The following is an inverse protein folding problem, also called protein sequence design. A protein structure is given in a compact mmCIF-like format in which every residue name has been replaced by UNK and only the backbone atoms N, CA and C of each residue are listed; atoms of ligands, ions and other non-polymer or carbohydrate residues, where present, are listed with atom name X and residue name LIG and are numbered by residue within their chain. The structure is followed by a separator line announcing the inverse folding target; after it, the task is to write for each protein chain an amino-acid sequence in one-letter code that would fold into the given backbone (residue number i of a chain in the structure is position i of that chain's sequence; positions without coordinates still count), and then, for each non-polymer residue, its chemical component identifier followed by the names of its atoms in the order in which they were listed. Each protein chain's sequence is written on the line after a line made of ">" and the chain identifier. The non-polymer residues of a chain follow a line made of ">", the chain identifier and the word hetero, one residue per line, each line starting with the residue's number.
data_IF_781149822258
#
_entry.id   IF_781149822258
#
_cell.length_a   1.000
_cell.length_b   1.000
_cell.length_c   1.000
_cell.angle_alpha   90.00
_cell.angle_beta   90.00
_cell.angle_gamma   90.00
#
_symmetry.space_group_name_H-M   'P 1'
#
loop_
_entity.id
_entity.type
_entity.pdbx_description
1 polymer ?
#
# COMPACT_ATOMS: atom_id res chain seq x y z
N UNK A 1 -8.55 11.36 0.37
CA UNK A 1 -7.69 12.00 0.42
C UNK A 1 -6.91 11.47 -0.72
N UNK A 2 -6.19 10.37 -0.70
CA UNK A 2 -4.94 10.00 -1.56
C UNK A 2 -5.56 9.53 -3.10
N UNK A 3 -6.83 9.58 -3.56
CA UNK A 3 -7.35 8.91 -4.48
C UNK A 3 -6.94 9.79 -5.61
N UNK A 4 -6.72 9.68 -6.48
CA UNK A 4 -6.21 10.24 -8.19
C UNK A 4 -7.75 11.33 -8.48
N UNK A 5 -9.09 10.82 -8.54
CA UNK A 5 -10.01 10.86 -8.62
C UNK A 5 -11.00 11.93 -7.65
N UNK A 6 -10.68 11.43 -6.48
CA UNK A 6 -11.60 11.95 -5.50
C UNK A 6 -10.45 12.66 -4.32
N UNK A 7 -9.89 13.18 -4.44
CA UNK A 7 -8.39 13.94 -3.90
C UNK A 7 -8.77 14.60 -2.84
N UNK A 8 -8.31 15.81 -2.09
CA UNK A 8 -8.07 16.83 -0.98
C UNK A 8 -8.82 17.77 -1.77
N UNK A 9 -8.56 17.73 -3.08
CA UNK A 9 -9.49 18.73 -3.20
C UNK A 9 -11.27 19.08 -3.66
N UNK A 10 -11.36 17.51 -4.13
CA UNK A 10 -12.88 17.18 -4.18
C UNK A 10 -13.66 17.31 -2.49
N UNK A 11 -12.94 16.97 -1.30
CA UNK A 11 -13.38 16.83 -0.32
C UNK A 11 -13.43 18.31 -0.37
N UNK A 12 -12.99 19.43 -0.25
CA UNK A 12 -13.00 20.69 0.04
C UNK A 12 -13.78 21.77 -0.72
N UNK A 13 -14.30 20.62 -1.92
CA UNK A 13 -15.47 21.33 -2.67
C UNK A 13 -16.61 20.96 -2.33
N UNK A 14 -16.62 19.44 -1.74
CA UNK A 14 -17.85 19.23 -1.27
C UNK A 14 -18.60 19.35 -0.02
N UNK A 15 -17.96 18.97 0.71
CA UNK A 15 -17.84 19.57 2.31
C UNK A 15 -17.86 20.76 3.19
N UNK A 16 -19.07 21.55 3.35
CA UNK A 16 -19.29 23.00 3.49
C UNK A 16 -19.55 22.98 5.02
N UNK A 17 -19.32 21.98 5.82
CA UNK A 17 -20.04 22.59 7.38
C UNK A 17 -18.49 22.84 7.92
N UNK A 18 -18.73 23.99 8.97
CA UNK A 18 -17.32 24.24 9.59
C UNK A 18 -17.15 22.86 10.18
N UNK A 19 -17.56 22.15 11.03
CA UNK A 19 -16.80 20.47 11.66
C UNK A 19 -16.28 20.06 10.40
N UNK A 20 -16.56 19.92 9.69
CA UNK A 20 -16.29 19.08 8.70
C UNK A 20 -14.89 19.56 7.97
N UNK A 21 -15.01 20.71 7.95
CA UNK A 21 -13.57 21.35 7.34
C UNK A 21 -12.92 21.43 8.33
N UNK A 22 -13.10 21.13 9.58
CA UNK A 22 -11.91 20.58 10.59
C UNK A 22 -11.28 19.33 10.27
N UNK A 23 -12.13 18.63 10.04
CA UNK A 23 -11.95 17.25 10.12
C UNK A 23 -10.96 17.32 8.55
N UNK A 24 -11.01 18.12 7.50
CA UNK A 24 -10.29 17.82 6.58
C UNK A 24 -8.75 18.64 6.72
N UNK A 25 -8.89 19.67 7.94
CA UNK A 25 -7.68 20.19 8.31
C UNK A 25 -6.53 19.25 9.09
N UNK A 26 -7.65 18.13 9.75
CA UNK A 26 -6.65 17.65 11.25
C UNK A 26 -6.15 16.28 10.28
N UNK A 27 -7.00 16.16 9.24
CA UNK A 27 -6.54 15.20 8.23
C UNK A 27 -5.30 15.08 7.45
N UNK A 28 -5.40 16.40 6.70
CA UNK A 28 -4.04 16.65 5.98
C UNK A 28 -2.84 16.68 6.74
N UNK A 29 -3.39 17.30 8.43
CA UNK A 29 -2.12 17.62 9.15
C UNK A 29 -1.76 15.73 9.74
N UNK A 30 -2.32 15.29 9.91
CA UNK A 30 -1.47 13.99 10.30
C UNK A 30 -1.58 13.24 8.72
N UNK A 31 -1.87 13.13 8.02
CA UNK A 31 -1.69 12.91 6.75
C UNK A 31 -0.08 12.78 6.29
N UNK A 32 -0.28 14.47 6.81
CA UNK A 32 1.20 14.82 6.18
C UNK A 32 2.61 14.37 7.35
N UNK A 33 1.96 14.56 8.66
CA UNK A 33 2.96 14.06 9.70
C UNK A 33 3.65 12.75 9.55
N UNK A 34 2.54 11.85 9.41
CA UNK A 34 2.75 10.27 9.12
C UNK A 34 3.69 9.85 7.71
N UNK A 35 3.10 11.04 6.80
CA UNK A 35 4.13 10.29 5.36
C UNK A 35 5.90 10.81 5.60
N UNK A 36 5.92 12.08 6.69
CA UNK A 36 6.79 12.45 6.76
C UNK A 36 7.84 11.57 7.93
N UNK A 37 6.99 11.19 8.93
CA UNK A 37 7.88 10.64 10.06
C UNK A 37 8.19 9.00 9.31
N UNK A 38 7.71 8.22 8.46
CA UNK A 38 7.75 6.71 8.09
C UNK A 38 7.98 6.92 6.44
N UNK A 39 7.89 7.68 5.53
CA UNK A 39 8.10 7.40 4.46
C UNK A 39 8.74 8.84 3.44
N UNK A 40 9.31 9.72 4.05
CA UNK A 40 10.76 10.56 4.12
C UNK A 40 11.55 10.27 4.62
N UNK A 41 11.05 9.87 5.67
CA UNK A 41 13.08 9.24 6.43
C UNK A 41 13.20 8.03 6.08
N UNK A 42 12.52 7.26 5.29
CA UNK A 42 12.93 5.38 5.29
C UNK A 42 13.36 5.49 3.64
N UNK A 43 13.59 6.42 2.68
CA UNK A 43 13.93 6.34 1.76
C UNK A 43 15.40 5.93 1.68
N UNK A 44 16.24 7.02 3.19
CA UNK A 44 17.19 6.61 2.95
C UNK A 44 17.89 5.59 3.58
N UNK A 45 16.60 4.37 4.35
CA UNK A 45 17.11 3.33 4.46
C UNK A 45 16.52 1.83 3.88
N UNK A 46 15.85 2.01 2.93
CA UNK A 46 16.17 1.23 1.79
C UNK A 46 16.96 1.23 0.90
N UNK A 47 17.22 1.99 0.19
CA UNK A 47 18.31 2.33 -0.49
C UNK A 47 19.49 1.87 0.16
N UNK A 48 19.85 1.86 1.32
CA UNK A 48 20.99 0.99 2.14
C UNK A 48 21.33 -0.19 2.22
N UNK A 49 19.69 -0.99 2.44
CA UNK A 49 19.26 -2.31 2.78
C UNK A 49 19.23 -2.81 1.04
N UNK A 50 19.03 -2.39 0.16
CA UNK A 50 19.07 -2.87 -1.36
C UNK A 50 20.51 -3.07 -1.47
N UNK A 51 21.69 -2.25 -1.20
CA UNK A 51 22.70 -1.90 -1.54
C UNK A 51 23.69 -3.26 -1.06
N UNK A 52 23.23 -3.82 0.19
CA UNK A 52 24.12 -4.65 0.76
C UNK A 52 23.68 -6.19 -0.17
N UNK A 53 22.12 -6.14 -0.24
CA UNK A 53 21.93 -7.35 -1.01
C UNK A 53 22.14 -7.72 -2.09
N UNK A 54 23.24 -7.36 -2.80
CA UNK A 54 23.84 -7.51 -4.53
C UNK A 54 24.69 -8.03 -4.12
N UNK A 55 24.40 -9.76 -3.48
CA UNK A 55 25.75 -10.48 -4.06
C UNK A 55 26.43 -10.72 -5.74
N UNK A 56 27.68 -10.59 -5.45
CA UNK A 56 28.96 -10.19 -6.74
C UNK A 56 28.31 -11.27 -7.48
N UNK A 57 27.82 -11.22 -8.63
CA UNK A 57 27.77 -12.56 -9.48
C UNK A 57 29.36 -12.44 -10.14
N UNK A 58 30.36 -13.20 -10.30
CA UNK A 58 31.04 -12.72 -11.34
C UNK A 58 30.53 -13.74 -12.61
N UNK A 59 31.03 -13.05 -13.43
CA UNK A 59 30.87 -13.72 -15.26
C UNK A 59 31.30 -12.45 -16.06
N UNK A 60 32.85 -12.83 -16.35
CA UNK A 60 33.39 -11.84 -17.01
C UNK A 60 32.18 -11.19 -18.35
N UNK A 61 32.93 -9.98 -18.73
CA UNK A 61 32.76 -9.75 -20.29
C UNK A 61 31.75 -9.53 -21.06
N UNK A 62 31.32 -7.71 -21.20
CA UNK A 62 31.90 -7.14 -22.06
C UNK A 62 31.52 -5.93 -21.78
N UNK A 63 32.40 -4.83 -22.26
CA UNK A 63 32.31 -3.14 -21.79
C UNK A 63 31.21 -2.28 -22.55
N UNK A 64 30.00 -2.47 -22.05
CA UNK A 64 29.14 -1.72 -22.95
C UNK A 64 28.71 -0.15 -22.52
N UNK A 65 29.16 0.79 -23.33
CA UNK A 65 29.62 2.35 -23.24
C UNK A 65 27.98 2.98 -22.95
N UNK A 66 27.24 2.57 -23.14
CA UNK A 66 25.91 2.82 -23.20
C UNK A 66 25.28 3.17 -21.41
N UNK A 67 25.44 2.30 -20.76
CA UNK A 67 25.00 2.27 -19.11
C UNK A 67 25.43 3.52 -18.11
N UNK A 68 26.52 3.62 -18.54
CA UNK A 68 26.77 4.85 -17.36
C UNK A 68 26.29 6.22 -17.63
N UNK A 69 25.65 6.29 -18.93
CA UNK A 69 24.73 7.95 -18.41
C UNK A 69 23.69 7.87 -17.74
N UNK A 70 23.07 6.97 -16.75
CA UNK A 70 21.72 6.78 -16.60
C UNK A 70 21.72 6.54 -15.09
N UNK A 71 22.52 6.30 -14.54
CA UNK A 71 22.88 6.31 -13.02
C UNK A 71 23.82 7.53 -12.52
N UNK A 72 24.08 7.83 -13.48
CA UNK A 72 24.51 9.75 -12.98
C UNK A 72 23.91 10.83 -13.15
N UNK A 73 22.14 10.91 -13.26
CA UNK A 73 21.45 11.52 -13.18
C UNK A 73 20.41 11.23 -11.91
N UNK A 74 20.35 10.14 -11.33
CA UNK A 74 19.62 9.83 -10.26
C UNK A 74 20.11 10.19 -8.79
N UNK A 75 21.88 10.70 -8.97
CA UNK A 75 22.67 10.93 -8.40
C UNK A 75 22.27 12.62 -7.70
N UNK A 76 21.99 13.50 -8.64
CA UNK A 76 22.20 14.71 -8.25
C UNK A 76 20.96 15.31 -7.99
N UNK A 77 19.82 14.46 -7.45
CA UNK A 77 18.45 15.82 -7.15
C UNK A 77 18.28 15.60 -5.46
N UNK A 78 19.18 14.77 -4.32
CA UNK A 78 18.99 14.60 -2.91
C UNK A 78 20.40 15.36 -2.35
N UNK A 79 19.86 16.94 -2.63
CA UNK A 79 20.90 17.67 -1.69
C UNK A 79 20.43 19.40 -2.46
N UNK A 80 19.10 20.13 -2.24
CA UNK A 80 19.64 21.47 -2.28
C UNK A 80 18.03 21.94 -2.13
N UNK A 81 18.10 22.50 -0.79
CA UNK A 81 17.21 23.87 -0.07
C UNK A 81 16.32 24.15 -1.40
N UNK A 82 15.01 23.53 -0.81
CA UNK A 82 13.19 23.90 -1.66
C UNK A 82 12.53 23.30 -2.40
N UNK A 83 12.78 21.97 -2.29
CA UNK A 83 12.46 21.23 -3.07
C UNK A 83 10.67 20.50 -1.77
N UNK A 84 9.64 20.98 -2.64
CA UNK A 84 8.54 20.57 -2.59
C UNK A 84 8.50 18.99 -2.64
N UNK A 85 7.76 18.12 -1.30
CA UNK A 85 8.13 17.49 -0.89
C UNK A 85 6.78 16.24 -1.71
N UNK A 86 6.97 14.77 -1.72
CA UNK A 86 6.87 14.24 -2.90
C UNK A 86 5.14 13.77 -2.73
N UNK A 87 4.82 14.15 -1.78
CA UNK A 87 3.59 14.46 -1.17
C UNK A 87 2.87 15.74 -1.64
N UNK A 88 3.65 16.95 -1.36
CA UNK A 88 2.92 17.98 -1.63
C UNK A 88 2.67 18.23 -3.66
N UNK A 89 4.08 17.84 -3.98
CA UNK A 89 3.60 17.41 -5.44
C UNK A 89 2.84 16.72 -5.76
N UNK A 90 2.37 15.87 -5.24
CA UNK A 90 0.87 15.00 -5.63
C UNK A 90 0.00 15.87 -5.85
N UNK A 91 -0.44 16.38 -4.27
CA UNK A 91 -1.74 17.22 -3.67
C UNK A 91 -1.82 18.20 -5.30
N UNK A 92 -0.57 18.75 -5.63
CA UNK A 92 -1.01 19.86 -6.58
C UNK A 92 -1.43 19.53 -8.19
N UNK A 93 -1.24 17.91 -8.27
CA UNK A 93 -1.81 17.08 -9.40
C UNK A 93 -3.32 17.65 -10.00
N UNK A 94 -3.44 17.66 -10.94
CA UNK A 94 -4.83 17.70 -11.05
C UNK A 94 -5.04 16.86 -11.25
N UNK A 95 -6.72 16.01 -10.82
CA UNK A 95 -7.21 14.82 -10.26
C UNK A 95 -7.45 13.97 -11.63
N UNK A 96 -6.82 12.92 -11.79
CA UNK A 96 -7.14 12.08 -12.82
C UNK A 96 -8.72 11.02 -12.95
N UNK A 97 -9.23 11.05 -13.74
CA UNK A 97 -10.29 9.92 -13.97
C UNK A 97 -9.87 8.80 -14.28
N UNK A 98 -9.65 8.48 -12.86
CA UNK A 98 -9.55 6.40 -12.76
C UNK A 98 -9.85 5.71 -12.11
N UNK A 99 -11.00 4.53 -12.71
CA UNK A 99 -11.71 3.59 -12.11
C UNK A 99 -11.23 2.52 -10.96
N UNK A 100 -9.87 2.38 -11.02
CA UNK A 100 -8.90 1.82 -10.15
C UNK A 100 -7.80 2.72 -9.54
N UNK A 101 -7.86 2.60 -8.62
CA UNK A 101 -6.59 3.91 -7.61
C UNK A 101 -5.74 2.78 -7.27
N UNK A 102 -5.57 1.73 -7.32
CA UNK A 102 -4.63 0.88 -6.71
C UNK A 102 -4.13 -0.02 -8.29
N UNK A 103 -4.26 -0.24 -9.44
CA UNK A 103 -3.74 0.01 -10.19
C UNK A 103 -3.40 1.34 -10.54
N UNK A 104 -3.61 2.42 -10.82
CA UNK A 104 -2.72 3.44 -10.88
C UNK A 104 -1.61 3.84 -10.15
N UNK A 105 -1.78 3.37 -8.87
CA UNK A 105 -0.45 3.85 -7.66
C UNK A 105 0.40 2.90 -8.46
N UNK A 106 0.00 1.40 -8.49
CA UNK A 106 0.95 0.96 -9.63
C UNK A 106 1.98 1.05 -10.63
N UNK A 107 1.30 1.70 -11.37
CA UNK A 107 1.50 2.44 -12.55
C UNK A 107 2.35 3.33 -12.63
N UNK A 108 2.10 4.10 -11.55
CA UNK A 108 3.10 5.57 -11.30
C UNK A 108 3.85 4.91 -10.02
N UNK A 109 3.95 4.23 -9.59
CA UNK A 109 5.04 3.49 -8.60
C UNK A 109 6.37 4.23 -9.20
N UNK A 110 6.68 4.40 -9.85
CA UNK A 110 8.03 4.75 -10.16
C UNK A 110 7.89 6.49 -10.36
N UNK A 111 7.35 7.07 -10.04
CA UNK A 111 7.19 8.70 -10.77
C UNK A 111 7.00 9.19 -9.48
N UNK A 112 6.40 8.40 -8.38
CA UNK A 112 6.31 8.94 -6.67
C UNK A 112 6.41 7.67 -5.71
N UNK A 113 7.60 6.87 -5.74
CA UNK A 113 7.56 5.82 -4.81
C UNK A 113 7.22 5.84 -2.87
N UNK A 114 7.22 6.95 -2.86
CA UNK A 114 7.64 6.76 -1.33
C UNK A 114 5.56 6.84 -0.87
N UNK A 115 5.15 7.96 -1.57
CA UNK A 115 3.61 7.74 -1.66
C UNK A 115 3.17 6.89 -2.50
N UNK A 116 3.77 6.46 -3.50
CA UNK A 116 2.99 5.06 -4.14
C UNK A 116 2.99 3.74 -2.85
N UNK A 117 4.02 3.83 -2.04
CA UNK A 117 4.04 2.77 -0.77
C UNK A 117 2.98 3.03 -0.26
N UNK A 118 3.22 4.42 0.79
CA UNK A 118 2.40 5.05 1.77
C UNK A 118 0.75 5.12 1.26
N UNK A 119 0.29 5.01 -0.09
CA UNK A 119 -1.06 4.91 -0.71
C UNK A 119 -1.49 3.90 -0.67
N UNK A 120 -0.88 2.63 -0.96
CA UNK A 120 -1.16 1.47 -0.75
C UNK A 120 -1.48 1.26 0.43
N UNK A 121 -0.82 1.37 1.98
CA UNK A 121 -0.74 1.23 3.37
C UNK A 121 -2.58 1.76 3.63
N UNK A 122 -2.71 3.22 3.25
CA UNK A 122 -3.72 3.68 3.52
C UNK A 122 -4.79 2.82 2.59
N UNK A 123 -4.60 2.51 1.65
CA UNK A 123 -5.92 1.92 0.63
C UNK A 123 -6.05 0.44 1.55
N UNK A 124 -5.05 -0.18 2.33
CA UNK A 124 -5.13 -1.42 2.33
C UNK A 124 -6.41 -1.56 3.82
N UNK A 125 -6.21 0.05 4.47
CA UNK A 125 -7.31 0.03 5.60
C UNK A 125 -8.83 0.36 5.67
N UNK A 126 -9.78 -0.81 5.71
CA UNK A 126 -10.96 -0.87 5.31
C UNK A 126 -12.06 0.30 6.06
N UNK A 127 -12.69 0.84 5.09
CA UNK A 127 -13.74 2.14 5.40
C UNK A 127 -13.96 1.76 6.62
N UNK A 128 -14.67 0.42 6.71
CA UNK A 128 -15.63 -0.59 7.89
C UNK A 128 -15.12 -1.29 8.33
N UNK A 129 -15.64 -1.93 9.49
CA UNK A 129 -15.14 -2.98 10.12
C UNK A 129 -16.07 -4.26 9.75
N UNK A 130 -17.04 -4.25 8.64
CA UNK A 130 -17.69 -4.89 8.13
C UNK A 130 -17.42 -6.36 7.27
N UNK A 131 -16.03 -6.23 6.92
CA UNK A 131 -15.19 -7.62 6.76
C UNK A 131 -15.09 -8.17 7.94
N UNK A 132 -14.56 -7.78 9.18
CA UNK A 132 -14.40 -8.21 9.99
C UNK A 132 -15.58 -8.58 10.80
N UNK A 133 -17.00 -8.10 11.15
CA UNK A 133 -18.07 -8.60 11.51
C UNK A 133 -18.64 -9.87 11.00
N UNK A 134 -18.68 -9.76 9.26
CA UNK A 134 -18.58 -11.07 8.59
C UNK A 134 -17.80 -12.07 8.41
N UNK A 135 -16.69 -12.35 9.18
CA UNK A 135 -15.75 -13.08 9.93
C UNK A 135 -16.03 -13.93 11.10
N UNK A 136 -16.61 -12.76 11.77
CA UNK A 136 -17.22 -13.57 13.14
C UNK A 136 -18.52 -13.77 13.12
N UNK A 137 -19.32 -13.38 12.52
CA UNK A 137 -20.52 -14.16 12.05
C UNK A 137 -20.33 -15.41 10.90
N UNK A 138 -19.51 -15.18 10.26
CA UNK A 138 -18.96 -16.87 10.27
C UNK A 138 -18.32 -18.40 11.47
N UNK A 139 -17.47 -17.52 11.99
CA UNK A 139 -17.00 -18.06 13.01
C UNK A 139 -18.37 -19.21 13.96
N UNK A 140 -19.32 -17.96 14.67
CA UNK A 140 -20.78 -18.42 15.17
C UNK A 140 -21.32 -19.47 14.23
N UNK A 141 -21.23 -19.59 12.95
CA UNK A 141 -21.99 -20.39 12.07
C UNK A 141 -20.98 -21.75 12.38
N UNK A 142 -19.49 -21.62 12.61
CA UNK A 142 -18.35 -23.05 12.51
C UNK A 142 -18.87 -23.55 13.81
N UNK A 143 -18.96 -22.89 14.70
CA UNK A 143 -19.77 -23.20 16.09
C UNK A 143 -20.94 -23.94 15.98
N UNK A 144 -21.64 -24.01 15.52
CA UNK A 144 -22.91 -24.90 15.56
C UNK A 144 -22.87 -26.09 16.35
N UNK A 145 -24.26 -26.33 16.67
CA UNK A 145 -24.42 -27.68 18.05
C UNK A 145 -23.80 -28.53 17.97
N UNK A 146 -23.77 -29.21 16.68
CA UNK A 146 -22.73 -30.60 16.03
C UNK A 146 -21.16 -30.32 16.10
N UNK A 147 -20.90 -29.27 16.11
CA UNK A 147 -19.41 -29.08 16.24
C UNK A 147 -18.66 -28.54 17.63
N UNK A 148 -19.32 -28.53 18.16
CA UNK A 148 -18.76 -27.97 20.13
C UNK A 148 -17.69 -28.46 20.53
N UNK A 149 -16.91 -29.01 19.85
CA UNK A 149 -15.46 -29.57 20.21
C UNK A 149 -14.32 -29.17 19.70
N UNK A 150 -14.37 -28.10 18.85
CA UNK A 150 -13.32 -27.38 18.44
C UNK A 150 -12.83 -26.22 19.29
N UNK A 151 -11.47 -26.41 19.00
CA UNK A 151 -10.51 -25.28 20.57
C UNK A 151 -10.67 -24.53 19.35
N UNK A 152 -10.14 -23.27 20.46
CA UNK A 152 -10.30 -21.75 20.02
C UNK A 152 -8.95 -21.59 18.62
N UNK A 153 -8.28 -22.52 18.70
CA UNK A 153 -6.90 -22.34 17.70
C UNK A 153 -7.50 -22.73 16.50
N UNK A 154 -8.02 -23.80 16.11
CA UNK A 154 -8.73 -24.76 15.14
C UNK A 154 -9.49 -23.69 14.49
N UNK A 155 -11.02 -23.03 15.26
CA UNK A 155 -12.14 -22.14 14.84
C UNK A 155 -10.82 -21.03 14.30
N UNK A 156 -10.00 -20.49 14.78
CA UNK A 156 -9.46 -19.06 13.47
C UNK A 156 -8.85 -19.76 12.67
N UNK A 157 -8.30 -20.77 12.85
CA UNK A 157 -7.54 -21.28 11.22
C UNK A 157 -8.47 -21.64 10.38
N UNK A 158 -9.56 -22.13 10.56
CA UNK A 158 -11.03 -22.29 9.40
C UNK A 158 -10.98 -21.44 8.36
N UNK A 159 -11.41 -19.93 9.08
CA UNK A 159 -11.92 -19.18 7.91
C UNK A 159 -10.35 -18.91 7.31
N UNK A 160 -8.96 -18.91 7.88
CA UNK A 160 -7.97 -18.50 7.30
C UNK A 160 -7.90 -19.34 6.06
N UNK A 161 -7.56 -20.18 6.45
CA UNK A 161 -7.67 -21.78 5.29
C UNK A 161 -9.07 -21.02 3.92
N UNK A 162 -10.10 -20.99 4.43
CA UNK A 162 -11.32 -21.10 3.37
C UNK A 162 -10.45 -20.00 2.93
N UNK A 163 -10.32 -18.64 3.17
CA UNK A 163 -10.14 -17.54 2.93
C UNK A 163 -8.78 -18.42 1.32
N UNK A 164 -7.80 -18.32 1.86
CA UNK A 164 -6.34 -18.34 1.11
C UNK A 164 -6.97 -19.76 0.01
N UNK A 165 -7.90 -20.69 0.45
CA UNK A 165 -8.38 -21.51 -0.54
C UNK A 165 -9.17 -21.01 -1.88
N UNK A 166 -10.00 -20.11 -1.52
CA UNK A 166 -10.58 -19.19 -2.35
C UNK A 166 -10.09 -17.80 -3.22
N UNK A 167 -8.62 -17.51 -2.53
CA UNK A 167 -7.75 -16.63 -2.79
C UNK A 167 -6.74 -17.06 -3.97
N UNK A 168 -6.75 -18.78 -3.78
CA UNK A 168 -5.72 -19.51 -4.49
C UNK A 168 -4.36 -19.41 -3.87
N UNK A 169 -4.41 -18.81 -2.34
CA UNK A 169 -2.77 -19.11 -1.81
C UNK A 169 -2.75 -20.41 -1.21
N UNK A 170 -3.81 -21.17 -1.00
CA UNK A 170 -3.38 -22.71 -1.17
C UNK A 170 -4.48 -23.54 -2.10
N UNK A 171 -3.61 -24.74 -2.43
CA UNK A 171 -4.13 -25.68 -3.49
C UNK A 171 -4.81 -26.74 -2.67
N UNK A 172 -6.04 -27.37 -2.37
CA UNK A 172 -6.16 -28.69 -1.85
C UNK A 172 -6.07 -29.71 -2.66
N UNK A 173 -5.45 -30.85 -2.39
CA UNK A 173 -4.95 -31.63 -3.36
C UNK A 173 -6.12 -32.72 -3.87
N UNK A 174 -6.09 -32.66 -5.18
CA UNK A 174 -7.27 -33.42 -5.38
C UNK A 174 -7.41 -34.92 -5.07
N UNK A 175 -8.72 -35.08 -4.44
CA UNK A 175 -8.51 -37.04 -4.02
C UNK A 175 -8.49 -37.75 -5.43
N UNK A 176 -7.36 -38.25 -5.69
CA UNK A 176 -7.47 -39.43 -6.63
C UNK A 176 -7.91 -40.99 -5.97
N UNK A 177 -9.63 -40.97 -5.83
CA UNK A 177 -9.97 -42.32 -5.41
C UNK A 177 -9.54 -43.05 -6.75
N UNK A 178 -9.06 -44.58 -5.88
CA UNK A 178 -8.84 -45.86 -6.66
C UNK A 178 -10.08 -46.34 -6.99
#
# INVERSE_FOLDING_TARGET
>A
MLHPRFGISWLEATWVSEEQLTWVRDAKVEVNDNFNRWYDASQAQYEETMQYNAAPRTMDQEDDRCTQGMNSKTKKTLSTSGSIGELERYLRLEPEDTQDAIQWKRDRGASFPSLSSFALDVFAIPAMASDCERQFSLGKLTLTSRRLSMCADTLERVPCLDNWVRHGGVKMGSWVGN
#
